data_IF_505250325333
#
_entry.id   IF_505250325333
#
_cell.length_a   1.000
_cell.length_b   1.000
_cell.length_c   1.000
_cell.angle_alpha   90.00
_cell.angle_beta   90.00
_cell.angle_gamma   90.00
#
_symmetry.space_group_name_H-M   'P 1'
#
loop_
_entity.id
_entity.type
_entity.pdbx_description
1 polymer ?
#
# COMPACT_ATOMS: atom_id res chain seq x y z
N UNK A 1 -13.95 -1.48 -22.28
CA UNK A 1 -14.38 -0.39 -20.78
C UNK A 1 -13.85 -0.80 -19.88
N UNK A 2 -13.36 0.37 -18.81
CA UNK A 2 -12.51 0.16 -17.64
C UNK A 2 -13.58 -0.24 -16.55
N UNK A 3 -13.24 -1.89 -15.85
CA UNK A 3 -14.27 -2.07 -14.77
C UNK A 3 -14.03 -1.28 -13.86
N UNK A 4 -15.27 -0.85 -13.08
CA UNK A 4 -15.27 0.53 -11.97
C UNK A 4 -14.54 -0.12 -11.27
N UNK A 5 -14.12 -1.52 -10.37
CA UNK A 5 -13.57 -1.43 -9.26
C UNK A 5 -12.18 -1.58 -9.64
N UNK A 6 -11.68 -1.74 -10.34
CA UNK A 6 -10.46 -2.07 -11.61
C UNK A 6 -10.15 -0.43 -11.13
N UNK A 7 -10.79 0.24 -11.72
CA UNK A 7 -10.48 2.07 -11.63
C UNK A 7 -10.63 2.95 -10.14
N UNK A 8 -11.60 1.77 -9.71
CA UNK A 8 -10.66 3.03 -8.10
C UNK A 8 -10.00 1.98 -7.63
N UNK A 9 -9.96 0.83 -7.58
CA UNK A 9 -8.62 0.17 -6.86
C UNK A 9 -7.17 0.98 -6.86
N UNK A 10 -7.38 1.11 -8.49
CA UNK A 10 -5.98 1.85 -8.83
C UNK A 10 -5.75 3.91 -8.45
N UNK A 11 -7.36 4.09 -8.35
CA UNK A 11 -7.34 5.66 -8.02
C UNK A 11 -6.74 5.35 -6.56
N UNK A 12 -6.72 4.76 -5.95
CA UNK A 12 -7.04 4.09 -4.10
C UNK A 12 -5.60 4.04 -3.84
N UNK A 13 -5.24 3.25 -4.64
CA UNK A 13 -3.73 2.95 -4.20
C UNK A 13 -2.86 4.27 -4.68
N UNK A 14 -3.24 4.90 -5.60
CA UNK A 14 -2.65 6.14 -5.79
C UNK A 14 -2.44 7.14 -5.05
N UNK A 15 -3.74 7.11 -4.34
CA UNK A 15 -3.80 8.30 -3.54
C UNK A 15 -3.10 7.78 -1.99
N UNK A 16 -3.17 6.49 -1.71
CA UNK A 16 -2.45 6.03 -0.56
C UNK A 16 -0.89 6.33 -1.01
N UNK A 17 -0.67 6.02 -1.74
CA UNK A 17 1.00 6.63 -1.99
C UNK A 17 1.39 8.25 -2.06
N UNK A 18 0.47 8.60 -2.52
CA UNK A 18 0.23 10.18 -2.32
C UNK A 18 0.15 10.67 -0.57
N UNK A 19 -0.65 10.21 0.13
CA UNK A 19 -0.83 10.20 1.71
C UNK A 19 0.54 9.97 2.29
N UNK A 20 1.16 8.90 1.96
CA UNK A 20 2.22 8.28 2.39
C UNK A 20 3.29 9.45 2.09
N UNK A 21 3.32 10.39 1.39
CA UNK A 21 4.80 11.32 1.01
C UNK A 21 4.45 12.28 1.26
N UNK A 22 3.05 12.98 1.99
CA UNK A 22 2.95 13.98 2.37
C UNK A 22 3.26 13.88 3.89
N UNK A 23 2.79 12.66 4.42
CA UNK A 23 2.76 12.27 5.87
C UNK A 23 4.25 12.35 5.93
N UNK A 24 5.31 11.47 5.11
CA UNK A 24 6.55 11.20 5.54
C UNK A 24 7.03 12.85 5.47
N UNK A 25 6.90 13.67 4.94
CA UNK A 25 7.69 15.28 4.79
C UNK A 25 7.15 15.87 6.32
N UNK A 26 6.03 15.71 6.72
CA UNK A 26 5.83 16.32 8.20
C UNK A 26 6.46 15.52 9.23
N UNK A 27 7.12 14.57 9.31
CA UNK A 27 7.77 13.84 10.33
C UNK A 27 9.11 14.56 10.94
N UNK A 28 9.73 14.61 12.09
CA UNK A 28 10.63 15.22 12.43
C UNK A 28 11.63 14.11 12.03
N UNK A 29 12.84 15.22 11.25
CA UNK A 29 13.57 14.86 10.31
C UNK A 29 15.30 14.22 11.34
N UNK A 30 15.09 12.71 11.30
CA UNK A 30 16.53 12.09 11.83
C UNK A 30 17.16 11.19 10.84
N UNK A 31 17.74 10.36 10.99
CA UNK A 31 18.73 9.30 10.36
C UNK A 31 17.29 8.01 10.63
N UNK A 32 16.86 7.81 11.72
CA UNK A 32 15.43 6.46 11.64
C UNK A 32 14.87 6.86 10.60
N UNK A 33 13.72 8.23 10.87
CA UNK A 33 13.05 8.79 10.02
C UNK A 33 12.77 8.59 8.75
N UNK A 34 14.80 8.81 8.08
CA UNK A 34 15.37 9.42 6.77
C UNK A 34 15.24 7.98 6.61
N UNK A 35 15.90 6.55 7.04
CA UNK A 35 16.05 5.53 6.37
C UNK A 35 14.51 5.03 6.56
N UNK A 36 13.37 4.54 7.53
CA UNK A 36 12.14 4.53 7.23
C UNK A 36 11.28 4.73 6.69
N UNK A 37 11.32 6.03 6.41
CA UNK A 37 10.78 7.15 5.37
C UNK A 37 10.72 6.34 4.04
N UNK A 38 12.25 6.38 3.68
CA UNK A 38 12.26 5.43 2.37
C UNK A 38 11.58 4.14 1.71
N UNK A 39 11.64 3.77 2.85
CA UNK A 39 10.84 2.05 3.08
C UNK A 39 9.72 2.23 2.58
N UNK A 40 8.84 3.08 3.38
CA UNK A 40 7.54 3.24 3.18
C UNK A 40 7.52 3.99 1.72
N UNK A 41 7.96 4.62 1.62
CA UNK A 41 7.98 5.56 0.35
C UNK A 41 7.98 4.18 -0.88
N UNK A 42 8.67 3.83 -0.95
CA UNK A 42 8.96 2.41 -2.18
C UNK A 42 7.84 1.34 -1.84
N UNK A 43 7.25 1.21 -1.16
CA UNK A 43 6.78 0.46 -0.90
C UNK A 43 5.08 0.02 -0.82
N UNK A 44 4.48 1.65 -0.21
CA UNK A 44 3.37 2.10 -0.67
C UNK A 44 3.33 2.42 -2.20
N UNK A 45 4.28 3.08 -2.96
CA UNK A 45 4.17 3.16 -4.67
C UNK A 45 4.29 1.58 -4.74
N UNK A 46 4.67 0.61 -4.60
CA UNK A 46 4.78 -0.57 -5.17
C UNK A 46 3.18 -1.09 -5.09
N UNK A 47 2.46 -1.02 -3.76
CA UNK A 47 1.11 -1.91 -4.46
C UNK A 47 0.55 -1.42 -5.29
N UNK A 48 0.14 0.08 -5.82
CA UNK A 48 -0.35 0.61 -7.30
C UNK A 48 0.23 -0.24 -8.19
N UNK A 49 1.45 0.46 -8.46
CA UNK A 49 2.17 -0.24 -9.41
C UNK A 49 1.91 -1.75 -9.90
N UNK A 50 2.24 -2.93 -8.62
CA UNK A 50 1.85 -4.15 -9.06
C UNK A 50 0.69 -4.46 -9.09
N UNK A 51 -0.47 -3.68 -8.65
CA UNK A 51 -1.52 -3.98 -9.02
C UNK A 51 -2.01 -3.64 -10.47
N UNK A 52 -1.48 -2.40 -10.95
CA UNK A 52 -1.67 -1.85 -12.45
C UNK A 52 -1.08 -2.76 -13.35
N UNK A 53 0.09 -3.45 -13.38
CA UNK A 53 0.82 -4.70 -13.46
C UNK A 53 -0.31 -5.97 -13.47
N UNK A 54 -0.99 -6.32 -12.52
CA UNK A 54 -1.55 -7.53 -12.61
C UNK A 54 -2.68 -7.19 -13.44
N UNK A 55 -3.36 -5.91 -13.55
CA UNK A 55 -4.79 -5.93 -14.77
C UNK A 55 -4.06 -5.81 -15.91
N UNK A 56 -3.06 -5.72 -16.92
CA UNK A 56 -2.21 -5.84 -17.60
C UNK A 56 -2.11 -7.47 -17.76
N UNK A 57 -1.70 -8.04 -17.37
CA UNK A 57 -1.63 -9.64 -17.02
C UNK A 57 -2.05 -10.74 -18.12
N UNK A 58 -1.51 -11.40 -18.69
CA UNK A 58 -1.76 -11.99 -19.97
C UNK A 58 -2.41 -13.43 -19.64
N UNK A 59 -2.14 -13.44 -17.99
CA UNK A 59 -2.61 -15.19 -17.75
C UNK A 59 -2.97 -14.72 -16.43
N UNK A 60 -4.01 -16.39 -15.73
CA UNK A 60 -4.39 -15.75 -14.43
C UNK A 60 -2.57 -16.33 -14.18
N UNK A 61 -2.06 -17.44 -14.28
CA UNK A 61 -0.70 -17.03 -13.28
C UNK A 61 -0.41 -16.18 -13.17
N UNK A 62 0.57 -15.06 -13.97
CA UNK A 62 0.90 -14.03 -14.11
C UNK A 62 -0.36 -12.88 -13.03
N UNK A 63 -1.55 -13.17 -13.38
CA UNK A 63 -2.65 -12.15 -12.40
C UNK A 63 -1.79 -12.02 -11.45
N UNK A 64 -2.20 -13.89 -10.55
CA UNK A 64 -1.76 -13.53 -8.84
C UNK A 64 -0.67 -13.57 -8.49
N UNK A 65 0.45 -13.87 -9.16
CA UNK A 65 1.90 -13.37 -8.77
C UNK A 65 1.68 -12.08 -8.41
N UNK A 66 0.90 -11.09 -9.23
CA UNK A 66 1.34 -9.36 -9.12
C UNK A 66 0.15 -9.20 -8.02
N UNK A 67 -0.87 -9.37 -8.01
CA UNK A 67 -1.61 -9.31 -6.86
C UNK A 67 -0.98 -9.80 -5.45
N UNK A 68 -0.27 -11.41 -5.80
CA UNK A 68 0.34 -11.47 -4.65
C UNK A 68 1.73 -10.64 -3.96
N UNK A 69 2.01 -10.00 -4.86
CA UNK A 69 3.15 -8.92 -4.76
C UNK A 69 2.60 -7.71 -4.18
N UNK A 70 1.75 -7.25 -5.04
CA UNK A 70 1.00 -5.92 -4.19
C UNK A 70 0.58 -6.17 -2.77
N UNK A 71 -0.27 -7.25 -2.71
CA UNK A 71 -0.85 -7.62 -0.97
C UNK A 71 0.75 -7.43 -0.02
N UNK A 72 1.68 -8.23 -0.15
CA UNK A 72 2.79 -8.12 0.58
C UNK A 72 3.42 -6.90 0.66
N UNK A 73 3.33 -5.72 -0.88
CA UNK A 73 3.90 -4.83 -0.50
C UNK A 73 3.37 -4.06 0.80
N UNK A 74 1.62 -3.89 0.53
CA UNK A 74 0.81 -3.34 1.57
C UNK A 74 1.09 -4.33 3.01
N UNK A 75 1.30 -5.49 3.13
CA UNK A 75 1.45 -5.67 4.84
C UNK A 75 3.18 -5.08 4.73
N UNK A 76 4.13 -5.07 3.88
CA UNK A 76 5.11 -4.25 4.62
C UNK A 76 5.18 -3.02 4.72
N UNK A 77 4.22 -2.10 3.91
CA UNK A 77 4.05 -0.88 4.64
C UNK A 77 3.41 -0.43 5.82
N UNK A 78 2.96 -1.53 6.12
CA UNK A 78 2.22 -1.19 7.44
C UNK A 78 2.89 -1.41 8.81
N UNK A 79 3.88 -2.01 8.06
CA UNK A 79 5.22 -2.82 9.05
C UNK A 79 5.70 -1.20 9.07
N UNK A 80 6.39 -0.60 8.08
CA UNK A 80 7.26 0.50 8.19
C UNK A 80 6.42 1.53 8.84
N UNK A 81 5.19 1.89 8.72
CA UNK A 81 4.26 2.65 9.29
C UNK A 81 4.15 3.06 10.63
N UNK A 82 4.58 1.21 11.30
CA UNK A 82 4.38 1.06 12.69
C UNK A 82 5.72 1.78 13.51
N UNK A 83 6.69 1.65 12.49
CA UNK A 83 8.15 1.93 13.44
C UNK A 83 8.28 3.46 13.49
N UNK A 84 7.56 4.11 12.52
CA UNK A 84 7.95 5.85 12.55
C UNK A 84 7.25 6.49 13.06
N UNK A 85 8.26 6.83 13.72
CA UNK A 85 7.69 8.13 15.16
C UNK A 85 7.46 9.48 14.38
N UNK A 86 5.84 9.91 15.54
CA UNK A 86 5.65 11.03 14.91
C UNK A 86 5.96 12.34 16.17
N UNK A 87 6.79 11.74 17.23
CA UNK A 87 7.35 12.83 18.10
C UNK A 87 6.10 13.00 18.96
N UNK A 88 5.83 14.09 19.71
CA UNK A 88 4.54 14.41 20.48
C UNK A 88 3.52 15.08 19.28
N UNK A 89 3.42 14.97 18.41
CA UNK A 89 2.37 15.44 17.45
C UNK A 89 1.28 14.68 17.34
N UNK A 90 0.20 14.96 18.12
CA UNK A 90 -1.22 14.29 18.06
C UNK A 90 -1.76 14.31 16.43
N UNK A 91 -1.66 15.40 15.55
CA UNK A 91 -2.17 15.11 14.23
C UNK A 91 -1.52 13.94 13.29
N UNK A 92 -0.24 14.00 13.28
CA UNK A 92 0.62 13.45 12.99
C UNK A 92 0.64 11.66 13.60
N UNK A 93 0.67 11.64 14.76
CA UNK A 93 -0.45 10.16 15.21
C UNK A 93 -1.40 9.61 15.08
N UNK A 94 -2.34 10.82 14.57
CA UNK A 94 -3.92 10.19 14.27
C UNK A 94 -3.26 9.81 12.71
N UNK A 95 -2.72 10.87 11.90
CA UNK A 95 -2.46 10.28 10.49
C UNK A 95 -1.62 8.85 10.09
N UNK A 96 -1.08 8.86 11.07
CA UNK A 96 -0.01 7.06 11.17
C UNK A 96 -0.75 6.13 10.98
N UNK A 97 -2.20 6.66 11.88
CA UNK A 97 -3.19 5.14 12.21
C UNK A 97 -4.04 4.82 11.44
N UNK A 98 -4.53 6.06 10.48
CA UNK A 98 -5.39 5.98 9.52
C UNK A 98 -5.02 5.36 8.15
N UNK A 99 -2.86 5.96 8.03
CA UNK A 99 -2.60 5.15 7.53
C UNK A 99 -2.40 3.92 7.18
N UNK A 100 -1.93 3.30 8.57
CA UNK A 100 -1.62 1.81 8.74
C UNK A 100 -3.21 1.31 8.34
N UNK A 101 -4.36 1.43 9.31
CA UNK A 101 -5.82 1.20 8.54
C UNK A 101 -5.83 1.06 7.12
N UNK A 102 -5.56 1.97 6.22
CA UNK A 102 -5.64 1.84 4.77
C UNK A 102 -4.97 0.74 4.40
N UNK A 103 -3.78 0.64 4.54
CA UNK A 103 -2.89 -0.61 4.03
C UNK A 103 -3.20 -1.85 4.52
N UNK A 104 -3.73 -2.06 5.86
CA UNK A 104 -4.58 -2.93 6.21
C UNK A 104 -5.87 -3.51 4.96
N UNK A 105 -6.89 -2.13 5.26
CA UNK A 105 -7.79 -2.41 4.08
C UNK A 105 -7.35 -3.08 2.66
N UNK A 106 -6.43 -2.35 2.42
CA UNK A 106 -5.39 -2.80 0.94
C UNK A 106 -4.95 -4.28 1.08
N UNK A 107 -4.66 -4.45 1.70
CA UNK A 107 -4.61 -5.89 1.93
C UNK A 107 -5.53 -6.82 2.20
N UNK A 108 -6.33 -6.62 2.55
CA UNK A 108 -7.62 -7.69 2.64
C UNK A 108 -8.14 -7.56 1.45
N UNK A 109 -8.38 -6.26 0.88
CA UNK A 109 -9.14 -6.39 -0.71
C UNK A 109 -8.39 -7.46 -1.17
N UNK A 110 -6.64 -6.88 -1.30
CA UNK A 110 -5.55 -7.74 -2.54
C UNK A 110 -6.04 -9.20 -2.11
N UNK A 111 -6.15 -9.92 -0.77
CA UNK A 111 -6.12 -10.92 -0.69
C UNK A 111 -7.63 -11.62 -0.84
N UNK A 112 -9.11 -10.84 -0.85
CA UNK A 112 -10.12 -11.11 -1.90
C UNK A 112 -9.68 -11.13 -2.98
N UNK A 113 -9.02 -10.19 -3.73
CA UNK A 113 -9.13 -11.11 -5.20
C UNK A 113 -8.09 -12.07 -5.48
N UNK A 114 -7.14 -12.42 -4.75
CA UNK A 114 -6.62 -13.72 -4.98
C UNK A 114 -7.56 -14.78 -5.10
N UNK A 115 -8.38 -14.87 -3.29
CA UNK A 115 -9.53 -15.86 -3.46
C UNK A 115 -10.44 -16.18 -4.12
N UNK A 116 -10.95 -15.19 -4.72
CA UNK A 116 -11.83 -14.84 -5.99
C UNK A 116 -11.58 -15.40 -7.25
N UNK A 117 -10.07 -15.20 -7.51
CA UNK A 117 -9.50 -15.54 -8.71
C UNK A 117 -8.90 -17.04 -8.49
N UNK A 118 -8.65 -17.86 -7.08
CA UNK A 118 -7.88 -19.06 -7.51
C UNK A 118 -8.64 -19.32 -5.93
N UNK A 119 -10.10 -19.72 -5.61
CA UNK A 119 -10.89 -20.82 -4.40
C UNK A 119 -10.06 -21.32 -3.77
N UNK A 120 -8.66 -22.27 -4.65
CA UNK A 120 -7.93 -23.00 -4.48
C UNK A 120 -6.97 -22.28 -2.63
N UNK A 121 -7.15 -21.03 -3.20
CA UNK A 121 -5.88 -20.29 -2.01
C UNK A 121 -6.46 -20.34 -0.49
#
# INVERSE_FOLDING_TARGET
MINKKQYDLENRTLRFAKQVRDFIKQLPKNSASFEDGKQVIRSSGSIGANYIEANEALGKKDFLMRIRIARKEAKETRYWLQLLETGDNSVLTKTRLELIQEATELMMILSAIMRKSDPSL
#
